data_IF_431950994280
#
_entry.id   IF_431950994280
#
_cell.length_a   1.000
_cell.length_b   1.000
_cell.length_c   1.000
_cell.angle_alpha   90.00
_cell.angle_beta   90.00
_cell.angle_gamma   90.00
#
_symmetry.space_group_name_H-M   'P 1'
#
loop_
_entity.id
_entity.type
_entity.pdbx_description
1 polymer ?
#
# COMPACT_ATOMS: atom_id res chain seq x y z
N UNK A 1 -9.49 28.77 -31.33
CA UNK A 1 -8.44 28.57 -29.67
C UNK A 1 -9.37 27.87 -28.91
N UNK A 2 -9.83 26.93 -28.36
CA UNK A 2 -10.42 25.90 -27.57
C UNK A 2 -10.04 26.69 -26.07
N UNK A 3 -10.60 27.58 -24.90
CA UNK A 3 -9.61 27.12 -23.74
C UNK A 3 -9.69 26.42 -23.18
N UNK A 4 -8.45 25.37 -23.47
CA UNK A 4 -8.11 24.45 -22.46
C UNK A 4 -8.74 24.64 -20.76
N UNK A 5 -9.84 24.31 -20.37
CA UNK A 5 -10.24 24.33 -19.36
C UNK A 5 -9.07 23.85 -17.96
N UNK A 6 -8.82 24.46 -17.01
CA UNK A 6 -7.36 24.07 -16.25
C UNK A 6 -8.49 22.38 -15.94
N UNK A 7 -7.45 21.81 -16.22
CA UNK A 7 -7.71 20.15 -16.15
C UNK A 7 -7.53 19.82 -14.09
N UNK A 8 -8.08 18.95 -13.68
CA UNK A 8 -8.44 18.63 -12.57
C UNK A 8 -7.56 17.84 -11.93
N UNK A 9 -7.38 16.89 -10.35
CA UNK A 9 -6.31 16.72 -10.18
C UNK A 9 -7.45 15.40 -9.19
N UNK A 10 -6.92 14.05 -9.62
CA UNK A 10 -7.55 13.28 -9.30
C UNK A 10 -6.77 12.05 -7.85
N UNK A 11 -7.68 11.49 -6.75
CA UNK A 11 -7.15 11.20 -6.10
C UNK A 11 -8.03 10.01 -6.10
N UNK A 12 -7.13 8.81 -5.63
CA UNK A 12 -8.12 6.99 -5.61
C UNK A 12 -7.18 6.67 -4.67
N UNK A 13 -8.20 7.00 -3.84
CA UNK A 13 -8.03 6.11 -2.20
C UNK A 13 -8.00 4.40 -2.33
N UNK A 14 -7.15 3.73 -2.31
CA UNK A 14 -7.81 2.36 -2.14
C UNK A 14 -7.59 2.06 -0.78
N UNK A 15 -8.62 1.50 -0.40
CA UNK A 15 -9.08 1.06 1.12
C UNK A 15 -8.32 0.10 1.89
N UNK A 16 -8.05 0.01 2.81
CA UNK A 16 -7.26 -1.01 3.31
C UNK A 16 -8.79 -2.47 4.07
N UNK A 17 -8.08 -3.14 4.74
CA UNK A 17 -8.65 -4.83 4.87
C UNK A 17 -10.02 -3.99 5.67
N UNK A 18 -11.14 -5.54 5.68
CA UNK A 18 -12.37 -5.11 6.46
C UNK A 18 -13.58 -4.62 6.12
N UNK A 19 -14.82 -4.83 5.93
CA UNK A 19 -15.89 -4.78 5.73
C UNK A 19 -16.24 -3.12 5.66
N UNK A 20 -15.72 -2.09 4.70
CA UNK A 20 -15.91 -1.32 4.78
C UNK A 20 -17.27 -0.63 4.07
N UNK A 21 -18.35 0.43 4.89
CA UNK A 21 -19.26 0.88 4.39
C UNK A 21 -18.69 1.64 3.03
N UNK A 22 -19.02 1.30 1.66
CA UNK A 22 -18.53 2.43 0.98
C UNK A 22 -19.07 4.11 0.62
N UNK A 23 -17.85 4.60 0.40
CA UNK A 23 -17.27 5.78 0.73
C UNK A 23 -17.15 6.37 1.77
N UNK A 24 -17.18 5.49 3.10
CA UNK A 24 -16.99 5.94 3.69
C UNK A 24 -15.62 6.40 4.43
N UNK A 25 -14.65 5.81 4.00
CA UNK A 25 -13.26 5.83 4.23
C UNK A 25 -12.74 6.55 3.43
N UNK A 26 -13.00 6.92 1.70
CA UNK A 26 -12.87 8.53 1.11
C UNK A 26 -13.77 9.53 1.42
N UNK A 27 -15.00 9.38 2.70
CA UNK A 27 -15.05 11.09 3.03
C UNK A 27 -14.52 11.29 3.91
N UNK A 28 -14.04 10.20 5.22
CA UNK A 28 -13.26 10.19 6.21
C UNK A 28 -11.55 10.71 5.81
N UNK A 29 -11.30 10.55 4.82
CA UNK A 29 -9.98 10.87 4.15
C UNK A 29 -10.33 12.19 3.64
N UNK A 30 -11.27 12.52 2.70
CA UNK A 30 -11.70 14.18 2.65
C UNK A 30 -11.80 15.17 3.79
N UNK A 31 -12.70 14.61 4.65
CA UNK A 31 -12.77 15.59 5.97
C UNK A 31 -11.33 15.91 6.40
N UNK A 32 -10.30 14.78 6.70
CA UNK A 32 -8.84 14.60 7.42
C UNK A 32 -8.22 15.73 6.15
N UNK A 33 -7.42 15.55 4.98
CA UNK A 33 -6.76 16.69 4.06
C UNK A 33 -7.62 17.62 3.71
N UNK A 34 -8.95 17.70 3.55
CA UNK A 34 -9.45 18.99 2.71
C UNK A 34 -10.02 19.77 3.93
N UNK A 35 -10.77 19.46 4.69
CA UNK A 35 -12.06 19.76 5.58
C UNK A 35 -11.26 20.38 6.65
N UNK A 36 -10.78 19.65 7.20
CA UNK A 36 -9.82 19.78 8.61
C UNK A 36 -8.28 20.52 8.93
N UNK A 37 -8.19 20.14 7.04
CA UNK A 37 -6.48 20.65 7.38
C UNK A 37 -6.75 22.31 7.20
N UNK A 38 -6.30 23.14 8.22
CA UNK A 38 -5.95 24.22 8.54
C UNK A 38 -5.05 25.53 7.79
N UNK A 39 -4.39 24.78 6.79
CA UNK A 39 -3.02 24.78 5.89
C UNK A 39 -3.80 25.75 4.68
N UNK A 40 -4.78 24.79 4.42
CA UNK A 40 -5.62 25.22 2.95
C UNK A 40 -6.38 26.35 3.48
N UNK A 41 -6.72 26.57 4.78
CA UNK A 41 -7.80 27.82 5.12
C UNK A 41 -6.92 29.12 4.76
N UNK A 42 -5.51 28.89 5.06
CA UNK A 42 -4.89 30.21 4.33
C UNK A 42 -5.31 30.11 3.17
N UNK A 43 -4.81 29.04 2.18
CA UNK A 43 -5.18 29.02 1.04
C UNK A 43 -6.49 29.41 0.26
N UNK A 44 -7.73 29.77 1.16
CA UNK A 44 -9.16 29.87 0.79
C UNK A 44 -9.09 31.06 1.11
N UNK A 45 -8.35 31.83 1.80
CA UNK A 45 -8.65 33.25 2.21
C UNK A 45 -9.79 33.52 3.10
N UNK A 46 -10.97 34.32 2.22
CA UNK A 46 -12.11 34.40 2.86
C UNK A 46 -13.31 33.06 2.45
N UNK A 47 -13.10 32.32 1.40
CA UNK A 47 -13.64 31.05 0.93
C UNK A 47 -13.94 30.10 1.84
N UNK A 48 -15.09 29.53 1.78
CA UNK A 48 -15.23 28.03 2.60
C UNK A 48 -14.49 27.20 1.41
N UNK A 49 -14.61 25.98 2.55
CA UNK A 49 -13.92 24.58 1.71
C UNK A 49 -15.28 23.61 2.17
N UNK A 50 -15.30 23.68 0.42
CA UNK A 50 -16.80 22.84 0.30
C UNK A 50 -16.42 21.95 -0.92
N UNK A 51 -17.16 20.68 -0.29
CA UNK A 51 -17.58 19.13 -1.28
C UNK A 51 -18.70 18.51 -1.45
N UNK A 52 -18.58 18.28 -2.89
CA UNK A 52 -19.99 17.57 -2.98
C UNK A 52 -19.74 15.98 -3.89
N UNK A 53 -20.83 15.66 -3.46
CA UNK A 53 -20.67 13.70 -3.88
C UNK A 53 -21.31 14.50 -5.26
N UNK A 54 -20.62 13.51 -6.31
CA UNK A 54 -20.79 13.51 -7.80
C UNK A 54 -20.95 11.68 -8.38
N UNK A 55 -22.21 11.48 -8.87
CA UNK A 55 -22.42 10.23 -9.40
C UNK A 55 -21.35 9.85 -10.76
N UNK A 56 -20.35 9.12 -11.08
CA UNK A 56 -19.53 8.70 -12.08
C UNK A 56 -20.32 7.59 -12.54
N UNK A 57 -19.67 7.65 -13.91
CA UNK A 57 -19.78 6.29 -14.72
C UNK A 57 -18.62 5.49 -14.96
N UNK A 58 -17.51 6.10 -14.57
CA UNK A 58 -16.75 5.19 -14.27
C UNK A 58 -16.54 4.56 -13.14
N UNK A 59 -17.23 3.84 -12.37
CA UNK A 59 -17.62 3.18 -11.33
C UNK A 59 -18.13 1.80 -11.74
N UNK A 60 -18.10 0.61 -11.64
CA UNK A 60 -18.77 -0.30 -11.85
C UNK A 60 -19.79 -0.12 -10.74
N UNK A 61 -19.51 0.06 -9.51
CA UNK A 61 -20.53 0.10 -8.41
C UNK A 61 -21.67 1.20 -8.62
N UNK A 62 -22.81 1.27 -8.68
CA UNK A 62 -23.46 2.38 -8.56
C UNK A 62 -23.63 2.54 -7.00
N UNK A 63 -23.21 1.89 -5.95
CA UNK A 63 -22.82 2.54 -4.63
C UNK A 63 -22.04 3.76 -4.57
N UNK A 64 -20.95 3.91 -5.57
CA UNK A 64 -20.06 4.65 -5.19
C UNK A 64 -20.58 5.93 -6.14
N UNK A 65 -19.54 7.26 -5.86
CA UNK A 65 -19.50 8.33 -6.11
C UNK A 65 -18.39 8.84 -5.91
N UNK A 66 -17.78 9.93 -6.94
CA UNK A 66 -16.83 11.06 -6.65
C UNK A 66 -16.88 11.54 -5.99
N UNK A 67 -16.22 12.09 -4.67
CA UNK A 67 -16.00 13.38 -3.86
C UNK A 67 -15.30 14.55 -4.96
N UNK A 68 -16.25 15.60 -5.04
CA UNK A 68 -15.29 16.69 -5.94
C UNK A 68 -15.51 18.29 -4.30
N UNK A 69 -14.19 18.49 -4.49
CA UNK A 69 -13.81 20.02 -3.79
C UNK A 69 -13.93 21.24 -4.57
N UNK A 70 -13.96 21.85 -3.87
CA UNK A 70 -14.16 23.51 -4.67
C UNK A 70 -12.37 23.93 -5.06
N UNK A 71 -12.32 24.93 -5.87
CA UNK A 71 -11.02 25.55 -6.23
C UNK A 71 -10.66 26.15 -5.30
N UNK A 72 -9.47 26.04 -4.79
CA UNK A 72 -8.34 26.93 -4.18
C UNK A 72 -7.48 27.68 -4.16
N UNK A 73 -7.37 28.97 -3.96
CA UNK A 73 -6.43 29.81 -4.32
C UNK A 73 -5.83 30.02 -5.70
N UNK A 74 -5.01 30.51 -6.06
CA UNK A 74 -4.47 30.58 -7.21
C UNK A 74 -3.13 29.78 -7.29
N UNK A 75 -2.80 29.31 -8.55
CA UNK A 75 -1.76 28.70 -8.93
C UNK A 75 -1.43 28.45 -9.99
N UNK A 76 0.10 28.50 -10.49
CA UNK A 76 0.86 28.67 -11.49
C UNK A 76 0.45 26.98 -12.21
N UNK A 77 -0.64 27.11 -13.61
CA UNK A 77 -0.36 26.40 -14.25
C UNK A 77 0.69 25.13 -15.07
N UNK A 78 0.48 24.24 -15.51
CA UNK A 78 1.39 23.63 -16.29
C UNK A 78 1.88 24.56 -17.47
N UNK A 79 0.88 24.94 -18.34
CA UNK A 79 0.89 26.06 -19.21
C UNK A 79 1.50 27.56 -18.98
N UNK A 80 2.48 27.60 -17.82
CA UNK A 80 2.78 28.83 -16.81
C UNK A 80 1.92 29.79 -16.70
N UNK A 81 0.88 29.82 -16.47
CA UNK A 81 -0.07 30.89 -16.89
C UNK A 81 -0.96 30.37 -15.01
N UNK A 82 -1.03 31.59 -14.52
CA UNK A 82 -1.43 31.64 -12.83
C UNK A 82 -3.35 31.90 -13.13
N UNK A 83 -3.48 30.95 -12.56
CA UNK A 83 -5.22 30.41 -12.81
C UNK A 83 -5.44 30.23 -11.20
N UNK A 84 -6.78 29.84 -11.41
CA UNK A 84 -7.66 29.07 -10.11
C UNK A 84 -6.70 27.89 -9.67
N UNK A 85 -6.85 27.47 -8.42
CA UNK A 85 -6.68 26.11 -8.21
C UNK A 85 -7.18 25.18 -8.77
N UNK A 86 -6.65 23.81 -9.12
CA UNK A 86 -7.13 22.80 -9.48
C UNK A 86 -8.23 22.21 -8.91
N UNK A 87 -9.26 21.75 -9.08
CA UNK A 87 -10.27 20.98 -8.38
C UNK A 87 -10.08 19.72 -8.31
N UNK A 88 -10.53 18.76 -6.83
CA UNK A 88 -9.69 18.15 -6.44
C UNK A 88 -11.07 17.05 -6.93
N UNK A 89 -11.22 15.83 -7.57
CA UNK A 89 -11.81 14.54 -7.46
C UNK A 89 -11.57 13.46 -6.68
N UNK A 90 -12.21 13.09 -5.88
CA UNK A 90 -11.44 11.98 -5.06
C UNK A 90 -12.36 10.94 -5.19
N UNK A 91 -11.88 9.26 -5.27
CA UNK A 91 -12.55 7.91 -6.02
C UNK A 91 -11.78 7.67 -4.84
N UNK A 92 -12.92 6.40 -4.51
CA UNK A 92 -12.71 5.16 -3.77
C UNK A 92 -12.38 3.97 -4.73
N UNK A 93 -11.35 2.97 -4.47
CA UNK A 93 -11.37 2.20 -5.01
C UNK A 93 -12.01 0.94 -4.33
N UNK A 94 -12.73 0.28 -4.33
CA UNK A 94 -13.65 -0.10 -3.58
C UNK A 94 -13.61 -1.69 -4.21
N UNK A 95 -12.59 -2.57 -3.28
CA UNK A 95 -12.10 -3.85 -4.09
C UNK A 95 -12.91 -4.79 -2.99
N UNK A 96 -13.87 -5.13 -1.76
CA UNK A 96 -13.81 -5.76 -0.98
C UNK A 96 -14.67 -7.04 -1.82
N UNK A 97 -16.21 -5.97 -2.22
CA UNK A 97 -17.00 -7.03 -3.39
C UNK A 97 -16.19 -8.18 -3.63
N UNK A 98 -15.09 -8.22 -4.48
CA UNK A 98 -14.07 -9.14 -5.13
C UNK A 98 -13.62 -10.01 -4.35
N UNK A 99 -13.76 -10.13 -2.96
CA UNK A 99 -13.09 -11.04 -2.39
C UNK A 99 -14.66 -11.57 -1.77
N UNK A 100 -13.96 -12.90 -2.29
CA UNK A 100 -14.78 -14.31 -1.71
C UNK A 100 -15.43 -14.14 -0.56
N UNK A 101 -16.01 -15.08 0.09
CA UNK A 101 -16.37 -14.88 1.82
C UNK A 101 -15.15 -15.69 2.50
N UNK A 102 -14.50 -15.28 3.21
CA UNK A 102 -13.08 -15.56 4.28
C UNK A 102 -14.07 -16.84 4.87
N UNK A 103 -12.98 -17.45 4.91
CA UNK A 103 -13.09 -19.37 5.68
C UNK A 103 -12.05 -19.13 7.31
N UNK A 104 -12.24 -19.74 8.14
CA UNK A 104 -11.31 -20.09 9.20
C UNK A 104 -10.19 -20.71 8.32
N UNK A 105 -10.21 -21.71 7.48
CA UNK A 105 -9.05 -22.37 6.58
C UNK A 105 -8.00 -21.26 6.20
N UNK A 106 -8.48 -20.21 5.51
CA UNK A 106 -7.83 -19.55 5.18
C UNK A 106 -6.83 -18.77 6.00
N UNK A 107 -7.01 -18.42 7.19
CA UNK A 107 -5.90 -17.50 8.43
C UNK A 107 -5.48 -18.70 8.68
N UNK A 108 -5.95 -20.24 9.01
CA UNK A 108 -4.73 -21.26 9.03
C UNK A 108 -3.87 -21.44 8.34
N UNK A 109 -4.41 -21.42 7.15
CA UNK A 109 -3.83 -21.78 5.82
C UNK A 109 -2.12 -20.58 6.03
N UNK A 110 -2.49 -19.34 6.11
CA UNK A 110 -1.61 -18.65 6.09
C UNK A 110 -0.83 -18.55 7.67
N UNK A 111 -1.52 -18.58 8.93
CA UNK A 111 -0.52 -18.94 10.29
C UNK A 111 0.21 -19.39 9.85
N UNK A 112 0.25 -21.09 9.65
CA UNK A 112 0.96 -22.07 9.49
C UNK A 112 2.34 -21.68 9.22
N UNK A 113 2.21 -21.28 7.92
CA UNK A 113 3.47 -21.28 7.02
C UNK A 113 4.49 -20.06 8.04
N UNK A 114 3.81 -18.98 8.42
CA UNK A 114 4.38 -18.10 9.28
C UNK A 114 4.88 -18.07 10.74
N UNK A 115 4.00 -19.15 11.58
CA UNK A 115 4.59 -20.16 12.52
C UNK A 115 6.07 -20.57 12.60
N UNK A 116 5.89 -21.62 11.20
CA UNK A 116 6.89 -22.87 10.79
C UNK A 116 8.40 -22.09 10.17
N UNK A 117 8.00 -20.33 9.89
CA UNK A 117 9.34 -19.67 9.19
C UNK A 117 10.37 -19.85 10.44
N UNK A 118 11.87 -20.64 9.51
CA UNK A 118 12.81 -20.55 10.45
C UNK A 118 13.11 -19.46 10.84
N UNK A 119 13.55 -19.56 12.36
CA UNK A 119 14.01 -17.77 13.25
C UNK A 119 14.98 -17.22 12.05
N UNK A 120 16.10 -17.41 11.49
CA UNK A 120 16.63 -16.74 10.57
C UNK A 120 16.34 -15.42 9.54
N UNK A 121 15.10 -16.61 8.91
CA UNK A 121 14.30 -15.58 8.32
C UNK A 121 13.26 -14.53 8.80
N UNK A 122 13.05 -14.40 9.82
CA UNK A 122 12.12 -13.89 10.00
C UNK A 122 12.67 -12.28 10.48
N UNK A 123 12.04 -11.34 9.87
CA UNK A 123 12.95 -9.83 10.69
C UNK A 123 13.05 -9.64 11.93
N UNK A 124 13.74 -8.99 12.30
CA UNK A 124 14.08 -8.76 13.46
C UNK A 124 13.25 -7.88 13.88
N UNK A 125 12.50 -6.75 13.59
CA UNK A 125 11.09 -5.90 13.83
C UNK A 125 10.16 -6.96 14.90
N UNK A 126 9.84 -8.15 13.90
CA UNK A 126 8.53 -9.23 14.04
C UNK A 126 9.31 -10.31 14.70
N UNK A 127 10.13 -10.55 15.07
CA UNK A 127 10.64 -11.77 15.72
C UNK A 127 10.19 -11.71 17.68
N UNK A 128 9.53 -10.45 18.16
CA UNK A 128 9.37 -10.39 19.40
C UNK A 128 7.48 -11.17 19.46
N UNK A 129 6.32 -10.38 18.32
CA UNK A 129 5.56 -10.98 17.99
C UNK A 129 5.76 -12.71 17.90
N UNK A 130 6.75 -13.31 16.66
CA UNK A 130 6.67 -14.26 16.83
C UNK A 130 7.07 -15.70 17.38
N UNK A 131 8.22 -14.54 18.69
CA UNK A 131 8.33 -15.60 19.96
C UNK A 131 7.06 -15.40 20.72
N UNK A 132 6.71 -14.26 20.91
CA UNK A 132 4.95 -14.19 21.81
C UNK A 132 3.63 -15.04 21.68
N UNK A 133 3.87 -15.17 19.64
CA UNK A 133 2.78 -16.35 18.90
C UNK A 133 3.38 -17.83 19.47
N UNK A 134 4.72 -17.87 19.34
CA UNK A 134 5.15 -19.66 19.65
C UNK A 134 4.83 -19.69 21.14
N UNK A 135 5.19 -18.77 22.40
CA UNK A 135 4.67 -19.13 23.69
C UNK A 135 2.94 -18.90 23.84
N UNK A 136 2.05 -18.33 23.37
CA UNK A 136 1.21 -18.43 23.25
C UNK A 136 0.52 -20.16 22.74
N UNK A 137 0.62 -20.64 21.92
CA UNK A 137 0.58 -21.91 21.20
C UNK A 137 1.20 -23.00 21.71
N UNK A 138 2.47 -23.07 22.35
CA UNK A 138 3.16 -24.01 23.44
C UNK A 138 2.55 -23.89 24.72
N UNK A 139 1.67 -22.75 25.43
CA UNK A 139 1.13 -22.40 26.56
C UNK A 139 -0.40 -23.57 26.60
N UNK A 140 -1.13 -23.13 25.20
CA UNK A 140 -2.62 -23.89 24.70
C UNK A 140 -2.06 -25.29 24.28
N UNK A 141 -1.05 -25.48 23.90
CA UNK A 141 -0.93 -27.31 23.46
C UNK A 141 -0.15 -27.85 24.62
N UNK A 142 0.44 -27.19 26.14
CA UNK A 142 0.83 -27.95 27.05
C UNK A 142 -0.56 -27.82 28.15
N UNK A 143 -1.53 -27.17 28.54
CA UNK A 143 -2.45 -27.18 29.02
C UNK A 143 -3.38 -28.07 28.01
N UNK A 144 -3.11 -28.35 27.05
CA UNK A 144 -4.22 -29.29 26.85
C UNK A 144 -3.37 -31.18 26.78
N UNK A 145 -2.20 -31.01 26.34
CA UNK A 145 -1.31 -32.28 26.83
C UNK A 145 -1.53 -32.73 28.23
N UNK A 146 -1.38 -31.69 29.17
CA UNK A 146 -1.49 -31.61 30.61
C UNK A 146 -2.62 -32.07 31.05
N UNK A 147 -3.54 -32.05 30.14
CA UNK A 147 -5.32 -32.56 30.67
C UNK A 147 -5.64 -33.48 30.27
N UNK A 148 -4.86 -34.39 29.04
CA UNK A 148 -4.86 -35.55 28.81
C UNK A 148 -4.26 -36.41 29.77
N UNK A 149 -2.89 -36.26 30.39
CA UNK A 149 -1.87 -36.72 31.39
C UNK A 149 -2.72 -36.62 32.92
N UNK A 150 -3.14 -35.73 33.39
CA UNK A 150 -4.00 -35.81 34.25
C UNK A 150 -4.99 -37.07 34.07
N UNK A 151 -5.79 -37.47 33.53
CA UNK A 151 -6.63 -38.74 33.02
C UNK A 151 -6.35 -39.76 33.44
N UNK A 152 -4.62 -40.05 33.22
CA UNK A 152 -3.74 -40.75 33.33
C UNK A 152 -3.13 -40.83 34.84
N UNK A 153 -3.26 -39.87 35.82
CA UNK A 153 -2.63 -39.09 36.91
C UNK A 153 -1.11 -38.88 36.77
N UNK A 154 -1.05 -38.51 35.75
CA UNK A 154 0.49 -38.21 35.43
C UNK A 154 0.38 -36.52 35.32
N UNK A 155 -0.72 -35.54 35.30
CA UNK A 155 -0.38 -34.40 35.02
C UNK A 155 0.26 -33.65 35.87
N UNK A 156 1.30 -32.77 35.54
CA UNK A 156 1.98 -31.79 35.40
C UNK A 156 1.45 -30.47 36.55
N UNK A 157 0.09 -29.91 36.39
CA UNK A 157 -0.06 -29.21 37.37
C UNK A 157 -0.68 -29.67 38.36
N UNK A 158 -1.07 -30.58 38.62
CA UNK A 158 -1.93 -30.99 39.83
C UNK A 158 -0.42 -31.23 41.17
N UNK A 159 0.46 -31.41 40.81
CA UNK A 159 1.39 -30.78 41.99
C UNK A 159 2.09 -29.63 42.68
N UNK A 160 1.69 -28.78 41.23
CA UNK A 160 1.91 -27.45 41.33
C UNK A 160 1.07 -26.16 41.57
N UNK A 161 -0.12 -26.84 41.56
CA UNK A 161 -1.32 -26.03 41.65
C UNK A 161 -2.38 -26.48 42.45
N UNK A 162 -2.57 -27.54 43.00
CA UNK A 162 -3.22 -28.22 43.54
C UNK A 162 -4.32 -28.55 42.73
N UNK A 163 -5.72 -28.00 43.64
CA UNK A 163 -6.99 -27.87 43.29
C UNK A 163 -7.57 -26.96 42.17
N UNK A 164 -6.60 -26.35 42.02
CA UNK A 164 -7.03 -25.15 40.64
C UNK A 164 -6.11 -25.50 39.14
N UNK A 165 -5.57 -26.45 39.49
CA UNK A 165 -4.84 -27.44 38.15
C UNK A 165 -5.57 -27.03 37.37
N UNK A 166 -7.26 -27.62 37.48
CA UNK A 166 -8.56 -27.99 36.60
C UNK A 166 -9.07 -26.76 36.02
N UNK A 167 -9.75 -25.70 37.18
CA UNK A 167 -9.98 -24.34 36.98
C UNK A 167 -8.56 -23.30 35.65
N UNK A 168 -7.82 -24.02 35.91
CA UNK A 168 -6.53 -23.06 35.38
C UNK A 168 -6.49 -23.61 33.84
N UNK A 169 -6.95 -24.94 33.32
CA UNK A 169 -6.85 -25.55 32.24
C UNK A 169 -8.51 -25.09 31.84
N UNK A 170 -9.29 -25.07 32.53
CA UNK A 170 -10.77 -24.80 32.12
C UNK A 170 -10.78 -22.96 31.70
N UNK A 171 -10.12 -22.43 32.32
CA UNK A 171 -9.26 -20.88 31.78
C UNK A 171 -9.03 -20.40 30.22
N UNK A 172 -7.77 -21.28 30.28
CA UNK A 172 -7.10 -21.14 29.27
C UNK A 172 -7.72 -22.11 28.45
N UNK A 173 -8.56 -23.07 28.32
CA UNK A 173 -9.68 -23.50 26.80
C UNK A 173 -10.65 -22.52 26.93
N UNK A 174 -11.08 -21.95 27.96
CA UNK A 174 -12.03 -20.79 27.95
C UNK A 174 -12.18 -19.70 27.30
N UNK A 175 -10.61 -18.86 27.42
CA UNK A 175 -9.68 -17.86 26.67
C UNK A 175 -9.89 -18.39 25.26
N UNK A 176 -9.16 -19.44 24.65
CA UNK A 176 -8.89 -19.79 23.61
C UNK A 176 -9.96 -19.86 22.61
N UNK A 177 -10.77 -20.98 23.16
CA UNK A 177 -12.36 -20.77 22.93
C UNK A 177 -13.00 -19.25 22.45
N UNK A 178 -12.89 -18.50 23.49
CA UNK A 178 -13.62 -16.88 23.85
C UNK A 178 -12.93 -16.36 22.15
N UNK A 179 -11.42 -16.63 21.92
CA UNK A 179 -11.02 -15.56 21.48
C UNK A 179 -11.62 -15.87 20.06
N UNK A 180 -11.02 -17.73 19.69
CA UNK A 180 -11.94 -18.00 18.70
C UNK A 180 -13.27 -17.54 18.02
N UNK A 181 -14.05 -17.36 19.13
CA UNK A 181 -15.81 -17.15 18.85
C UNK A 181 -15.86 -15.54 18.69
N UNK A 182 -14.99 -14.95 19.55
CA UNK A 182 -15.05 -13.45 19.49
C UNK A 182 -14.41 -13.17 18.02
N UNK A 183 -13.03 -13.69 17.82
CA UNK A 183 -12.29 -13.31 16.45
C UNK A 183 -13.31 -13.48 15.24
N UNK A 184 -14.15 -14.42 15.49
CA UNK A 184 -14.71 -15.29 14.34
C UNK A 184 -16.22 -14.28 13.77
N UNK A 185 -16.96 -14.03 15.25
CA UNK A 185 -17.82 -13.00 15.25
C UNK A 185 -18.22 -11.70 14.78
N UNK A 186 -16.83 -11.19 15.59
CA UNK A 186 -16.65 -9.44 15.64
C UNK A 186 -15.53 -9.22 14.31
N UNK A 187 -15.27 -10.02 13.51
CA UNK A 187 -14.75 -9.50 12.08
C UNK A 187 -13.17 -9.79 12.21
N UNK A 188 -12.81 -9.86 13.44
CA UNK A 188 -11.33 -9.87 13.17
C UNK A 188 -10.59 -11.23 12.08
N UNK A 189 -11.28 -12.29 11.99
CA UNK A 189 -10.89 -13.29 10.91
C UNK A 189 -10.91 -13.07 10.06
N UNK A 190 -12.58 -12.55 9.68
CA UNK A 190 -12.38 -11.51 8.09
C UNK A 190 -11.05 -10.72 7.88
N UNK A 191 -11.47 -9.64 8.57
CA UNK A 191 -10.23 -9.12 8.19
C UNK A 191 -9.22 -9.71 8.13
N UNK A 192 -8.26 -10.61 8.84
CA UNK A 192 -6.83 -11.06 8.88
C UNK A 192 -7.18 -12.22 7.56
N UNK A 193 -8.14 -12.59 7.15
CA UNK A 193 -8.58 -13.28 6.25
C UNK A 193 -8.28 -12.92 4.56
N UNK A 194 -8.23 -11.63 4.49
CA UNK A 194 -8.70 -10.49 3.03
C UNK A 194 -7.02 -10.83 2.63
N UNK A 195 -5.92 -9.93 3.79
CA UNK A 195 -4.79 -9.83 3.60
C UNK A 195 -4.06 -11.15 3.28
N UNK A 196 -4.68 -12.22 4.31
CA UNK A 196 -3.99 -13.59 4.19
C UNK A 196 -4.14 -14.12 2.32
N UNK A 197 -5.20 -13.84 2.33
CA UNK A 197 -6.08 -14.21 0.66
C UNK A 197 -5.42 -13.52 -0.42
N UNK A 198 -5.15 -12.26 -0.16
CA UNK A 198 -4.39 -11.41 -1.16
C UNK A 198 -2.97 -11.26 -1.30
N UNK A 199 -2.09 -11.90 0.04
CA UNK A 199 -1.05 -12.07 -0.04
C UNK A 199 -0.75 -13.32 -0.34
N UNK A 200 -1.16 -13.99 -0.37
CA UNK A 200 -0.85 -15.20 -0.32
C UNK A 200 -0.85 -15.78 -2.11
N UNK A 201 0.04 -16.84 -2.47
CA UNK A 201 0.29 -17.33 -3.58
C UNK A 201 -0.78 -18.70 -4.47
N UNK A 202 -1.51 -18.92 -2.86
CA UNK A 202 -2.57 -20.04 -3.40
C UNK A 202 -3.42 -20.08 -4.36
N UNK A 203 -3.40 -21.21 -4.95
CA UNK A 203 -3.98 -21.19 -6.04
C UNK A 203 -5.77 -20.55 -6.56
N UNK A 204 -6.28 -20.92 -4.90
CA UNK A 204 -7.91 -20.63 -4.85
C UNK A 204 -7.88 -18.97 -4.59
N UNK A 205 -6.98 -18.23 -4.26
CA UNK A 205 -6.76 -16.82 -4.36
C UNK A 205 -6.70 -15.96 -5.92
N UNK A 206 -5.92 -16.90 -6.56
CA UNK A 206 -5.57 -15.68 -7.44
C UNK A 206 -6.91 -15.43 -8.73
N UNK A 207 -7.71 -15.68 -8.32
CA UNK A 207 -8.69 -15.22 -9.34
C UNK A 207 -9.16 -13.78 -8.76
N UNK A 208 -9.49 -13.92 -7.25
CA UNK A 208 -9.97 -12.79 -6.79
C UNK A 208 -8.90 -11.81 -6.87
N UNK A 209 -7.13 -12.14 -6.52
CA UNK A 209 -6.58 -11.26 -7.20
C UNK A 209 -6.36 -10.89 -8.47
N UNK A 210 -6.64 -11.13 -9.44
CA UNK A 210 -6.87 -10.94 -10.32
C UNK A 210 -8.04 -9.53 -10.97
N UNK A 211 -8.84 -10.39 -10.55
CA UNK A 211 -10.24 -9.37 -10.54
C UNK A 211 -9.81 -8.08 -10.04
N UNK A 212 -9.90 -8.05 -8.49
CA UNK A 212 -8.89 -6.78 -8.11
C UNK A 212 -7.78 -5.99 -8.98
N UNK A 213 -7.19 -6.06 -9.36
CA UNK A 213 -5.91 -5.59 -10.42
C UNK A 213 -6.68 -5.06 -11.46
N UNK A 214 -7.33 -6.40 -11.99
CA UNK A 214 -8.22 -5.62 -13.60
C UNK A 214 -8.78 -4.14 -13.14
N UNK A 215 -9.31 -4.62 -12.69
CA UNK A 215 -10.88 -3.74 -11.74
C UNK A 215 -10.03 -2.36 -11.43
N UNK A 216 -9.04 -2.19 -10.78
CA UNK A 216 -8.20 -1.18 -10.14
C UNK A 216 -7.38 -0.18 -11.56
N UNK A 217 -6.89 -1.34 -12.23
CA UNK A 217 -6.16 -0.73 -13.45
C UNK A 217 -7.36 -0.33 -14.95
N UNK A 218 -8.78 -0.98 -14.89
CA UNK A 218 -9.87 -0.54 -15.63
C UNK A 218 -10.29 1.27 -14.80
N UNK A 219 -10.40 1.35 -13.53
CA UNK A 219 -10.39 2.39 -13.21
C UNK A 219 -9.37 3.51 -13.34
N UNK A 220 -7.81 3.25 -13.20
CA UNK A 220 -7.03 4.35 -13.30
C UNK A 220 -6.73 4.55 -15.25
N UNK A 221 -7.29 3.47 -16.06
CA UNK A 221 -7.27 3.70 -16.91
C UNK A 221 -8.30 5.17 -17.53
N UNK A 222 -9.01 4.49 -17.47
CA UNK A 222 -10.51 5.41 -17.68
C UNK A 222 -10.54 6.81 -17.12
N UNK A 223 -9.43 7.31 -16.00
CA UNK A 223 -9.53 8.54 -15.32
C UNK A 223 -7.95 9.02 -16.34
N UNK A 224 -6.92 8.05 -16.79
CA UNK A 224 -6.07 8.87 -17.76
C UNK A 224 -6.47 8.82 -19.19
N UNK A 225 -7.44 8.21 -19.56
CA UNK A 225 -7.95 8.67 -20.96
C UNK A 225 -9.13 9.26 -21.57
N UNK A 226 -9.23 10.00 -19.39
CA UNK A 226 -10.40 10.90 -19.86
C UNK A 226 -10.72 12.07 -20.25
N UNK A 227 -9.10 12.44 -20.19
CA UNK A 227 -8.84 14.03 -20.71
C UNK A 227 -9.00 14.92 -20.04
N UNK A 228 -9.63 14.93 -18.67
CA UNK A 228 -10.27 15.91 -17.61
C UNK A 228 -9.19 15.96 -15.97
N UNK A 229 -8.26 15.31 -16.32
CA UNK A 229 -7.16 15.37 -15.33
C UNK A 229 -5.47 15.29 -15.97
N UNK A 230 -5.31 16.30 -15.24
CA UNK A 230 -3.57 16.12 -15.48
C UNK A 230 -2.82 15.71 -14.08
N UNK A 231 -3.33 15.42 -13.41
CA UNK A 231 -2.49 14.23 -12.23
C UNK A 231 -3.15 13.24 -11.70
N UNK A 232 -3.09 12.05 -11.57
CA UNK A 232 -3.51 11.36 -10.31
C UNK A 232 -2.39 10.83 -8.96
N UNK A 233 -2.96 11.28 -8.10
CA UNK A 233 -2.59 10.43 -6.68
C UNK A 233 -3.04 9.31 -6.51
N UNK A 234 -2.66 7.99 -5.98
CA UNK A 234 -2.54 6.90 -5.53
C UNK A 234 -2.40 7.21 -3.93
N UNK A 235 -3.38 6.94 -2.78
CA UNK A 235 -3.18 6.31 -1.83
C UNK A 235 -4.18 5.42 -1.51
N UNK A 236 -2.90 4.29 -1.02
CA UNK A 236 -3.05 3.00 -0.34
C UNK A 236 -2.88 3.08 1.41
N UNK A 237 -4.20 2.95 1.83
CA UNK A 237 -4.05 2.13 3.54
C UNK A 237 -4.09 0.51 3.58
N UNK A 238 -3.29 0.10 4.59
CA UNK A 238 -3.01 -0.83 5.22
C UNK A 238 -2.79 -2.09 3.64
N UNK A 239 -3.72 -2.90 3.80
CA UNK A 239 -3.61 -4.27 2.38
C UNK A 239 -4.08 -3.06 1.09
N UNK A 240 -4.69 -2.18 1.13
CA UNK A 240 -5.14 -0.86 0.00
C UNK A 240 -3.37 -0.73 -0.48
N UNK A 241 -2.38 -0.34 0.28
CA UNK A 241 -1.33 0.26 -0.22
C UNK A 241 -0.52 -1.11 -1.05
N UNK A 242 -0.64 -2.70 -1.20
CA UNK A 242 -0.15 -3.43 -2.03
C UNK A 242 -0.86 -3.23 -3.05
N UNK A 243 -1.86 -3.31 -2.84
CA UNK A 243 -3.13 -3.21 -4.35
C UNK A 243 -2.98 -1.93 -5.05
N UNK A 244 -2.68 -0.99 -4.39
CA UNK A 244 -2.65 0.27 -5.05
C UNK A 244 -0.93 0.28 -5.98
N UNK A 245 0.03 -0.51 -5.39
CA UNK A 245 1.43 -0.72 -5.41
C UNK A 245 1.43 -1.67 -6.97
N UNK A 246 0.72 -2.86 -6.78
CA UNK A 246 0.22 -3.64 -7.94
C UNK A 246 -0.43 -3.49 -8.84
N UNK A 247 -1.51 -2.58 -8.87
CA UNK A 247 -2.32 -1.84 -10.01
C UNK A 247 -1.48 -0.47 -10.68
N UNK A 248 -0.56 0.46 -9.54
CA UNK A 248 0.37 0.74 -10.20
C UNK A 248 1.48 0.62 -11.52
N UNK A 249 2.11 -0.79 -10.79
CA UNK A 249 2.67 -1.44 -11.86
C UNK A 249 2.51 -2.14 -13.43
N UNK A 250 1.11 -2.55 -12.56
CA UNK A 250 0.51 -2.98 -14.28
C UNK A 250 0.42 -1.94 -15.33
N UNK A 251 -0.34 -0.62 -14.58
CA UNK A 251 -0.90 0.74 -15.56
C UNK A 251 0.46 0.97 -15.93
N UNK A 252 1.93 0.58 -15.58
CA UNK A 252 3.06 1.50 -15.75
C UNK A 252 3.29 0.44 -16.97
N UNK A 253 3.10 -1.21 -16.47
CA UNK A 253 3.92 -1.90 -17.62
C UNK A 253 3.08 -1.82 -19.55
N UNK A 254 1.54 -1.32 -19.05
CA UNK A 254 0.61 -1.16 -20.36
C UNK A 254 0.74 0.74 -21.16
N UNK A 255 1.66 1.38 -19.93
CA UNK A 255 1.53 2.73 -20.86
C UNK A 255 2.71 2.79 -21.96
N UNK A 256 3.47 1.73 -22.03
CA UNK A 256 4.03 1.71 -22.83
C UNK A 256 5.05 3.34 -23.99
N UNK A 257 5.47 3.94 -22.28
CA UNK A 257 5.97 5.04 -22.34
C UNK A 257 7.29 5.12 -23.37
N UNK A 258 6.83 6.33 -24.36
CA UNK A 258 8.16 6.61 -25.05
C UNK A 258 7.49 5.57 -26.73
N UNK A 259 7.80 6.35 -27.88
CA UNK A 259 7.91 6.07 -28.50
C UNK A 259 9.05 6.56 -29.86
N UNK A 260 9.51 7.31 -29.44
CA UNK A 260 10.50 7.97 -29.75
C UNK A 260 11.62 8.40 -29.18
N UNK A 261 12.88 8.74 -29.57
CA UNK A 261 14.17 9.32 -28.48
C UNK A 261 13.69 9.86 -27.30
N UNK A 262 13.55 9.11 -25.80
CA UNK A 262 13.38 9.71 -24.38
C UNK A 262 14.28 11.04 -24.38
N UNK A 263 13.06 12.04 -24.02
CA UNK A 263 13.30 13.48 -23.89
C UNK A 263 14.60 12.89 -22.42
N UNK A 264 15.82 14.07 -22.90
CA UNK A 264 17.00 14.34 -22.09
C UNK A 264 16.71 14.35 -20.68
N UNK A 265 15.30 14.80 -20.06
CA UNK A 265 14.78 14.57 -18.62
C UNK A 265 15.49 13.16 -17.89
N UNK A 266 15.33 12.09 -18.77
CA UNK A 266 15.59 10.62 -18.89
C UNK A 266 16.89 10.37 -18.60
N UNK A 267 17.75 11.10 -19.56
CA UNK A 267 19.03 10.78 -18.92
C UNK A 267 19.99 11.30 -17.62
N UNK A 268 19.09 12.90 -17.37
CA UNK A 268 19.14 13.46 -16.08
C UNK A 268 18.73 12.58 -14.76
N UNK A 269 17.77 11.58 -15.07
CA UNK A 269 16.86 10.85 -14.24
C UNK A 269 17.86 9.89 -13.89
N UNK A 270 18.18 9.20 -15.10
CA UNK A 270 19.67 8.20 -14.97
C UNK A 270 20.97 8.34 -13.78
N UNK A 271 21.31 9.85 -14.19
CA UNK A 271 22.44 10.39 -13.54
C UNK A 271 22.53 9.91 -11.95
N UNK A 272 21.22 11.25 -11.60
CA UNK A 272 20.52 11.15 -10.44
C UNK A 272 20.28 10.10 -9.74
N UNK A 273 19.91 8.73 -10.24
CA UNK A 273 19.35 7.49 -9.54
C UNK A 273 20.61 6.65 -9.13
N UNK A 274 21.89 6.94 -10.08
CA UNK A 274 23.03 6.59 -10.43
C UNK A 274 23.68 6.79 -8.65
N UNK A 275 23.74 8.23 -8.71
CA UNK A 275 24.31 9.13 -7.91
C UNK A 275 23.67 9.04 -6.53
N UNK A 276 22.36 8.72 -6.08
CA UNK A 276 21.77 8.29 -5.33
C UNK A 276 21.97 6.84 -4.67
N UNK A 277 22.11 6.25 -5.37
CA UNK A 277 22.11 4.49 -5.73
C UNK A 277 23.99 4.20 -4.60
N UNK A 278 24.58 5.05 -5.47
CA UNK A 278 26.04 4.96 -5.22
C UNK A 278 25.94 5.39 -3.61
N UNK A 279 25.97 6.74 -3.63
CA UNK A 279 26.17 7.68 -2.12
C UNK A 279 25.19 8.54 -2.18
N UNK A 280 24.45 7.46 -1.21
CA UNK A 280 23.04 8.13 -0.78
C UNK A 280 23.12 8.94 0.31
N UNK A 281 22.71 10.36 -0.29
CA UNK A 281 22.79 11.59 0.62
C UNK A 281 21.18 12.33 0.76
N UNK A 282 20.79 13.50 1.48
CA UNK A 282 20.18 13.89 0.99
C UNK A 282 20.08 15.19 0.01
N UNK A 283 21.30 15.79 -0.29
CA UNK A 283 21.66 15.94 -1.79
C UNK A 283 21.29 15.33 -2.52
N UNK A 284 21.67 14.13 -2.88
CA UNK A 284 21.12 13.31 -3.59
C UNK A 284 20.16 12.93 -3.57
N UNK A 285 19.40 12.63 -2.65
CA UNK A 285 18.07 12.69 -3.01
C UNK A 285 17.33 13.58 -3.37
N UNK A 286 18.16 14.58 -3.19
CA UNK A 286 16.94 16.36 -3.19
C UNK A 286 16.99 16.59 -4.88
N UNK A 287 18.33 15.70 -5.55
CA UNK A 287 18.39 15.63 -7.07
C UNK A 287 17.50 14.73 -7.67
N UNK A 288 18.07 13.54 -7.23
CA UNK A 288 16.63 12.70 -7.37
C UNK A 288 15.69 13.17 -7.72
N UNK A 289 14.60 13.87 -6.29
CA UNK A 289 13.53 14.24 -6.43
C UNK A 289 13.20 15.49 -7.53
N UNK A 290 14.49 15.91 -7.84
CA UNK A 290 14.14 17.36 -8.86
C UNK A 290 13.85 16.93 -10.31
N UNK A 291 14.92 15.89 -10.41
CA UNK A 291 15.24 15.07 -11.94
C UNK A 291 13.97 14.11 -12.28
N UNK A 292 13.27 13.45 -10.96
CA UNK A 292 11.86 12.77 -11.21
C UNK A 292 11.15 14.21 -11.61
N UNK A 293 10.24 15.03 -10.75
CA UNK A 293 9.40 16.16 -10.97
C UNK A 293 9.68 16.51 -12.47
N UNK A 294 10.90 16.91 -13.31
CA UNK A 294 11.19 17.32 -14.29
C UNK A 294 10.85 16.40 -15.64
N UNK A 295 11.15 15.40 -15.68
CA UNK A 295 10.35 14.16 -16.21
C UNK A 295 9.02 13.90 -16.24
N UNK A 296 8.21 14.06 -14.74
CA UNK A 296 6.96 14.01 -14.80
C UNK A 296 6.28 15.02 -15.36
N UNK A 297 6.63 16.25 -15.48
CA UNK A 297 5.98 17.38 -15.73
C UNK A 297 6.22 17.33 -17.39
N UNK A 298 7.11 17.33 -18.11
CA UNK A 298 7.24 16.64 -19.44
C UNK A 298 6.37 15.49 -19.94
N UNK A 299 6.02 14.74 -18.99
CA UNK A 299 5.21 13.19 -19.31
C UNK A 299 3.38 13.57 -19.26
N UNK A 300 3.58 14.57 -18.08
CA UNK A 300 1.78 15.20 -17.98
C UNK A 300 1.64 15.80 -19.19
N UNK A 301 2.69 17.06 -19.45
CA UNK A 301 2.65 18.34 -20.67
C UNK A 301 1.90 17.17 -21.95
N UNK A 302 2.97 16.00 -22.28
CA UNK A 302 2.51 14.79 -23.53
C UNK A 302 1.14 14.23 -23.16
N UNK A 303 0.45 14.37 -22.29
CA UNK A 303 -0.75 13.86 -21.91
C UNK A 303 -0.22 12.31 -22.00
N UNK A 304 1.29 11.66 -21.36
CA UNK A 304 1.54 10.32 -21.54
C UNK A 304 1.27 9.64 -20.11
N UNK A 305 1.48 10.44 -19.22
CA UNK A 305 1.40 10.00 -17.96
C UNK A 305 0.86 10.81 -16.90
N UNK A 306 -0.20 10.52 -15.92
CA UNK A 306 -0.52 11.31 -15.19
C UNK A 306 -0.73 10.63 -13.55
N UNK A 307 0.05 9.37 -13.27
CA UNK A 307 0.06 8.87 -12.18
C UNK A 307 1.22 9.56 -11.49
N UNK A 308 1.23 10.60 -10.50
CA UNK A 308 2.72 11.63 -9.99
C UNK A 308 2.68 10.59 -8.48
N UNK A 309 2.28 10.39 -7.91
CA UNK A 309 2.19 9.91 -6.64
C UNK A 309 2.13 8.86 -6.08
N UNK A 310 2.39 8.17 -5.31
CA UNK A 310 1.91 6.69 -4.44
C UNK A 310 2.28 7.31 -3.10
N UNK A 311 0.93 7.37 -2.35
CA UNK A 311 1.03 7.51 -0.67
C UNK A 311 0.78 6.46 0.02
N UNK A 312 1.91 5.68 0.35
CA UNK A 312 1.59 4.58 1.61
C UNK A 312 1.09 4.72 3.16
N UNK A 313 0.12 4.49 3.53
CA UNK A 313 -0.27 4.36 5.02
C UNK A 313 -0.33 3.34 5.68
N UNK A 314 0.42 3.28 6.59
CA UNK A 314 0.33 1.24 7.54
C UNK A 314 0.41 0.98 6.91
N UNK A 315 1.33 0.93 5.94
CA UNK A 315 1.39 -0.11 4.90
C UNK A 315 2.33 -1.25 5.06
N UNK A 316 1.78 -2.40 5.12
CA UNK A 316 2.76 -3.83 4.82
C UNK A 316 3.70 -4.25 4.26
N UNK A 317 4.07 -3.29 3.03
CA UNK A 317 5.25 -3.16 1.98
C UNK A 317 6.44 -3.03 2.86
N UNK A 318 6.39 -2.78 4.61
CA UNK A 318 7.56 -2.92 5.67
C UNK A 318 8.14 -3.69 5.54
N UNK A 319 7.34 -5.18 5.40
CA UNK A 319 7.90 -6.21 5.66
C UNK A 319 7.38 -7.26 4.37
N UNK A 320 7.78 -6.63 2.91
CA UNK A 320 7.76 -7.33 1.66
C UNK A 320 8.32 -8.69 1.94
N UNK A 321 9.51 -8.35 3.03
CA UNK A 321 10.61 -9.72 2.40
C UNK A 321 9.72 -11.12 3.13
N UNK A 322 8.40 -10.85 3.82
CA UNK A 322 7.55 -11.80 4.17
C UNK A 322 6.21 -11.96 3.89
N UNK A 323 6.14 -11.12 3.23
CA UNK A 323 4.74 -11.24 2.59
C UNK A 323 4.53 -11.11 0.88
N UNK A 324 5.64 -10.59 0.60
CA UNK A 324 5.74 -11.10 -0.54
C UNK A 324 7.08 -11.82 -1.42
N UNK A 325 7.60 -11.55 -0.13
CA UNK A 325 9.12 -13.14 -0.97
C UNK A 325 9.01 -13.92 -0.32
N UNK A 326 10.11 -14.78 -0.25
CA UNK A 326 10.10 -16.23 0.84
C UNK A 326 11.16 -15.37 1.46
N UNK A 327 12.04 -14.96 1.65
CA UNK A 327 12.86 -14.15 2.77
C UNK A 327 13.87 -13.10 1.78
N UNK A 328 14.66 -12.66 2.55
CA UNK A 328 15.15 -11.47 1.93
C UNK A 328 16.16 -11.79 1.13
N UNK A 329 16.57 -12.55 0.52
CA UNK A 329 17.55 -13.22 -0.32
C UNK A 329 16.32 -12.69 -1.87
N UNK A 330 15.22 -13.84 -1.43
CA UNK A 330 14.26 -14.14 -3.07
C UNK A 330 13.83 -12.69 -2.63
N UNK A 331 13.43 -11.84 -2.09
CA UNK A 331 13.08 -10.01 -1.98
C UNK A 331 14.09 -9.35 -3.26
N UNK A 332 15.45 -9.65 -2.68
CA UNK A 332 16.37 -8.94 -2.99
C UNK A 332 16.53 -9.63 -5.12
N UNK A 333 16.39 -10.79 -5.35
CA UNK A 333 16.56 -11.38 -6.67
C UNK A 333 15.16 -10.52 -7.43
N UNK A 334 14.21 -10.79 -6.86
CA UNK A 334 12.55 -10.22 -7.39
C UNK A 334 12.98 -8.70 -7.46
N UNK A 335 13.78 -7.91 -7.05
CA UNK A 335 13.93 -6.99 -7.53
C UNK A 335 14.91 -6.51 -8.79
N UNK A 336 15.99 -7.12 -8.51
CA UNK A 336 17.04 -7.03 -9.59
C UNK A 336 16.37 -7.76 -10.76
N UNK A 337 15.47 -8.85 -10.64
CA UNK A 337 14.64 -9.00 -12.27
C UNK A 337 13.59 -8.26 -12.30
N UNK A 338 13.11 -7.33 -11.58
CA UNK A 338 12.54 -6.03 -12.16
C UNK A 338 10.79 -6.11 -11.74
N UNK A 339 11.00 -8.02 -11.28
CA UNK A 339 9.74 -7.81 -10.44
C UNK A 339 9.02 -7.12 -9.24
N UNK A 340 9.89 -6.56 -8.51
CA UNK A 340 9.55 -5.99 -7.39
C UNK A 340 9.95 -4.19 -7.56
N UNK A 341 9.24 -3.40 -8.28
CA UNK A 341 9.59 -2.12 -8.42
C UNK A 341 9.89 -1.29 -7.19
N UNK A 342 11.57 -0.82 -7.30
CA UNK A 342 11.96 0.24 -6.17
C UNK A 342 12.04 1.42 -6.38
N UNK A 343 12.55 2.50 -5.68
CA UNK A 343 12.96 3.55 -6.04
C UNK A 343 13.87 4.08 -5.30
N UNK A 344 15.26 4.70 -6.41
CA UNK A 344 15.12 4.82 -7.47
C UNK A 344 14.80 3.45 -8.38
N UNK A 345 14.66 3.19 -9.66
CA UNK A 345 14.28 1.91 -10.62
C UNK A 345 15.48 1.49 -10.50
N UNK A 346 15.48 0.15 -10.56
CA UNK A 346 16.58 -0.90 -11.06
C UNK A 346 16.95 -0.31 -12.46
N UNK A 347 18.37 -0.07 -12.72
CA UNK A 347 18.69 0.40 -14.25
C UNK A 347 19.19 -0.74 -15.34
N UNK A 348 18.89 -0.91 -16.39
CA UNK A 348 19.19 -2.24 -16.85
C UNK A 348 20.28 -1.45 -17.79
N UNK A 349 21.58 -2.00 -17.61
CA UNK A 349 22.90 -1.10 -18.40
C UNK A 349 23.01 0.35 -18.10
N UNK A 350 22.59 0.42 -17.10
CA UNK A 350 22.45 2.13 -16.65
C UNK A 350 21.53 3.02 -17.25
N UNK A 351 20.32 2.44 -17.73
CA UNK A 351 19.23 2.53 -18.68
C UNK A 351 18.06 2.42 -17.16
N UNK A 352 17.00 3.55 -17.53
CA UNK A 352 15.50 2.95 -17.25
C UNK A 352 14.84 2.85 -19.09
N UNK A 353 15.31 3.29 -19.62
CA UNK A 353 14.46 2.66 -21.49
C UNK A 353 15.61 1.49 -21.56
N UNK A 354 15.04 1.31 -22.93
CA UNK A 354 15.64 0.19 -23.84
C UNK A 354 15.28 0.42 -24.74
N UNK A 355 15.78 0.08 -25.77
CA UNK A 355 15.41 0.12 -27.53
C UNK A 355 15.16 -1.33 -27.90
N UNK A 356 13.57 -1.34 -28.88
CA UNK A 356 13.19 -2.64 -29.13
C UNK A 356 13.25 -2.98 -30.17
N UNK A 357 13.61 -4.26 -30.91
CA UNK A 357 14.35 -4.56 -32.59
C UNK A 357 13.81 -3.43 -33.59
N UNK A 358 12.56 -3.00 -33.20
CA UNK A 358 11.96 -2.52 -34.00
C UNK A 358 12.37 -1.19 -34.19
N UNK A 359 13.36 -0.48 -33.09
CA UNK A 359 14.00 0.49 -33.17
C UNK A 359 13.10 1.93 -32.45
N UNK A 360 12.46 1.32 -31.90
CA UNK A 360 11.33 2.17 -30.82
C UNK A 360 12.09 2.16 -29.22
N UNK A 361 11.96 3.33 -28.41
CA UNK A 361 12.82 3.38 -27.06
C UNK A 361 11.29 2.92 -26.38
N UNK A 362 11.43 1.87 -25.32
CA UNK A 362 10.40 1.82 -24.21
C UNK A 362 10.87 2.05 -23.08
N UNK A 363 10.07 2.24 -22.09
CA UNK A 363 10.49 2.54 -20.63
C UNK A 363 10.44 0.92 -20.29
N UNK A 364 11.40 0.66 -19.77
CA UNK A 364 11.39 -0.85 -18.72
C UNK A 364 10.44 -0.71 -17.61
N UNK A 365 9.07 -2.10 -17.55
CA UNK A 365 8.05 -2.42 -17.04
C UNK A 365 8.60 -2.41 -15.40
N UNK A 366 9.88 -2.72 -15.18
CA UNK A 366 10.19 -2.38 -13.70
C UNK A 366 10.47 -0.79 -13.11
N UNK A 367 10.26 0.17 -13.69
CA UNK A 367 11.20 1.72 -14.05
C UNK A 367 9.72 2.71 -13.50
N UNK A 368 8.07 1.84 -12.92
CA UNK A 368 7.21 3.69 -12.74
C UNK A 368 7.46 4.34 -11.41
N UNK A 369 8.57 3.61 -10.34
CA UNK A 369 9.12 5.16 -9.24
C UNK A 369 10.33 6.01 -10.50
N UNK A 370 10.25 5.40 -11.86
CA UNK A 370 11.07 7.39 -12.39
C UNK A 370 9.98 8.30 -12.68
N UNK A 371 8.82 7.95 -12.58
CA UNK A 371 7.89 9.24 -13.03
C UNK A 371 6.99 9.16 -11.67
N UNK A 372 7.04 8.41 -10.82
CA UNK A 372 5.80 8.09 -9.49
C UNK A 372 6.90 8.66 -8.03
N UNK A 373 6.58 9.67 -7.62
CA UNK A 373 7.11 9.64 -6.25
C UNK A 373 6.27 9.22 -5.00
N UNK A 374 7.13 8.30 -4.36
CA UNK A 374 6.54 7.35 -3.44
C UNK A 374 6.60 8.24 -2.01
N UNK A 375 5.61 8.36 -0.98
CA UNK A 375 5.64 8.91 0.30
C UNK A 375 4.95 7.99 1.39
N UNK A 376 5.30 7.26 2.29
CA UNK A 376 5.26 6.61 2.85
C UNK A 376 4.87 7.14 4.53
N UNK A 377 3.61 7.04 5.23
CA UNK A 377 3.28 7.23 6.19
C UNK A 377 3.33 6.22 7.07
N UNK A 378 3.81 6.14 8.54
CA UNK A 378 3.80 5.21 9.57
C UNK A 378 3.64 5.44 11.22
N UNK A 379 3.52 5.04 11.47
CA UNK A 379 3.37 4.86 13.52
C UNK A 379 4.57 4.10 13.21
N UNK A 380 5.75 5.00 14.09
CA UNK A 380 6.73 4.17 14.40
C UNK A 380 6.49 2.98 15.77
N UNK A 381 6.70 1.56 15.59
CA UNK A 381 6.93 0.87 16.60
C UNK A 381 7.69 0.91 17.55
N UNK A 382 7.58 1.05 19.06
CA UNK A 382 8.25 1.26 20.04
C UNK A 382 8.97 0.03 20.57
N UNK A 383 8.63 -0.75 20.11
CA UNK A 383 8.83 -2.76 21.15
C UNK A 383 7.86 -3.55 21.94
N UNK A 384 7.08 -2.23 22.60
CA UNK A 384 5.33 -2.15 23.48
C UNK A 384 4.37 -2.68 22.59
N UNK A 385 3.07 -2.73 23.18
CA UNK A 385 1.88 -2.44 22.33
C UNK A 385 1.07 -1.40 21.46
N UNK A 386 2.81 -0.14 21.98
CA UNK A 386 2.18 1.00 21.16
C UNK A 386 2.80 1.07 19.72
N UNK A 387 2.09 1.18 18.76
CA UNK A 387 2.51 1.94 17.17
C UNK A 387 1.17 0.56 16.13
N UNK A 388 2.11 0.94 15.38
CA UNK A 388 1.57 0.10 14.17
C UNK A 388 2.67 -1.34 13.60
N UNK A 389 2.36 -2.70 14.19
CA UNK A 389 3.35 -3.53 14.14
C UNK A 389 3.33 -3.89 12.45
N UNK A 390 2.44 -3.77 11.82
CA UNK A 390 2.16 -4.22 10.61
C UNK A 390 2.59 -2.84 9.24
N UNK A 391 2.86 -1.79 9.54
CA UNK A 391 2.74 -0.63 9.32
C UNK A 391 4.37 -0.12 9.60
N UNK A 392 5.37 0.07 8.67
CA UNK A 392 6.75 0.66 9.65
C UNK A 392 7.17 1.50 7.95
N UNK A 393 8.40 1.68 8.40
CA UNK A 393 9.46 2.24 6.84
C UNK A 393 9.33 1.31 6.13
N UNK A 394 9.28 1.53 4.64
CA UNK A 394 9.66 0.94 3.97
C UNK A 394 10.76 1.24 2.85
N UNK A 395 11.77 2.21 3.27
CA UNK A 395 12.45 2.45 2.50
C UNK A 395 13.90 1.72 2.43
N UNK A 396 13.91 0.91 3.59
CA UNK A 396 15.39 -0.17 3.91
C UNK A 396 14.53 -1.43 2.80
N UNK A 397 13.65 -1.50 2.30
CA UNK A 397 13.27 -3.00 1.23
C UNK A 397 13.00 -1.87 -0.05
N UNK A 398 12.39 -0.97 -0.02
CA UNK A 398 12.47 0.25 -1.62
C UNK A 398 13.29 0.38 -2.16
N UNK A 399 14.02 0.79 -1.60
CA UNK A 399 15.19 2.02 -1.90
C UNK A 399 15.01 3.70 -1.16
N UNK A 400 16.13 4.55 -1.35
CA UNK A 400 16.22 5.09 -0.68
C UNK A 400 15.72 6.42 -1.26
N UNK A 401 15.21 6.04 -2.58
CA UNK A 401 14.11 7.56 -2.78
C UNK A 401 12.97 7.89 -2.22
N UNK A 402 12.03 6.57 -1.54
CA UNK A 402 11.44 6.70 -0.75
C UNK A 402 11.21 7.22 0.43
N UNK A 403 9.86 8.41 0.44
CA UNK A 403 10.13 9.51 1.61
C UNK A 403 9.53 8.53 2.52
N UNK A 404 10.01 8.09 3.44
CA UNK A 404 9.49 7.50 4.92
C UNK A 404 8.90 8.70 5.89
N UNK A 405 7.95 9.22 6.54
CA UNK A 405 7.26 9.95 7.11
C UNK A 405 6.79 9.57 8.27
N UNK A 406 7.21 9.20 9.63
CA UNK A 406 7.14 9.00 11.21
C UNK A 406 5.86 9.56 11.26
N UNK A 407 4.42 9.28 11.75
CA UNK A 407 3.09 10.17 11.79
C UNK A 407 3.05 9.46 13.59
N UNK A 408 2.47 10.27 14.25
CA UNK A 408 1.76 10.04 15.81
C UNK A 408 0.26 10.80 15.67
N UNK A 409 -0.40 10.43 16.41
CA UNK A 409 -1.86 9.89 16.65
C UNK A 409 -1.69 11.69 17.35
N UNK A 410 -2.99 12.82 16.90
CA UNK A 410 -2.97 13.92 17.67
C UNK A 410 -3.83 13.08 18.93
N UNK A 411 -3.04 12.86 20.06
CA UNK A 411 -3.96 12.78 21.41
C UNK A 411 -4.80 13.71 21.91
#
# INVERSE_FOLDING_TARGET
MTRKVAKKQAVVVVHGMGEQRPMRTVRAFVDAVWLADRSLTVLAGDGEKRVWVRPDARFASHELSRIRTNRLGHQKGLDGRVGPGPATDFYEFYWQHLMGPSRWRNVVDWLVPLLWRRLGRVPVPLRSAWYALWVIVCVVLFCFVDGLLSKAGLGLFEPVFGEWATAMRMLVAFVSALIGVVGGTYGVLPYLGDAARYLDDAPGNVAARQSIRAEGLRLLRALHESGEYDRIVLVGHSLGSVIAYDVLRLLWAEAELFDGEPPAEVAALEAAAVALRERPSREARDAWLDAQRRLVDVLRREDRWLVTDLVTLGSPLAHAEVFLARDRADFDGLVEERGLPVSPPVLEGGRVVFTRPDGTWRAHHGAPFAAVRWTNLYFPYDGALSGDLVGGPVRGLFGTGVLDVPVRSSR
#
